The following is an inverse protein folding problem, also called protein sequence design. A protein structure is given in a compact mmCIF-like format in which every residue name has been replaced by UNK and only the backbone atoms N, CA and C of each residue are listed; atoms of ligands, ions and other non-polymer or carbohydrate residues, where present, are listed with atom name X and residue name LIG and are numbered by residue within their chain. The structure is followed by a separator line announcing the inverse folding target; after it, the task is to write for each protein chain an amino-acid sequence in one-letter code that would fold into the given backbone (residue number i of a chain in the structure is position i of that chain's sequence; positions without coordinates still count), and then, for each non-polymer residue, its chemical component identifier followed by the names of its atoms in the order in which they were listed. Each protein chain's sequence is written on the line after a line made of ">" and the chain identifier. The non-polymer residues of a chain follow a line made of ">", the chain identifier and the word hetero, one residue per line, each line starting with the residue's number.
data_IF_515734063341
#
_entry.id   IF_515734063341
#
_cell.length_a   1.000
_cell.length_b   1.000
_cell.length_c   1.000
_cell.angle_alpha   90.00
_cell.angle_beta   90.00
_cell.angle_gamma   90.00
#
_symmetry.space_group_name_H-M   'P 1'
#
loop_
_entity.id
_entity.type
_entity.pdbx_description
1 polymer ?
#
# COMPACT_ATOMS: atom_id res chain seq x y z
N UNK A 1 8.41 9.04 2.09
CA UNK A 1 8.72 8.07 1.96
C UNK A 1 10.03 7.58 2.18
N UNK A 2 10.46 6.57 1.96
CA UNK A 2 11.45 5.90 2.38
C UNK A 2 13.17 6.74 2.12
N UNK A 3 13.40 7.30 0.95
CA UNK A 3 14.12 8.52 0.26
C UNK A 3 13.58 9.83 1.57
N UNK A 4 12.89 9.64 1.54
CA UNK A 4 12.95 11.36 2.81
C UNK A 4 13.65 11.11 4.02
N UNK A 5 12.96 10.18 4.27
CA UNK A 5 13.52 9.54 5.95
C UNK A 5 15.30 9.55 5.67
N UNK A 6 15.69 8.91 4.63
CA UNK A 6 17.26 8.87 4.03
C UNK A 6 17.83 10.29 3.97
N UNK A 7 17.32 10.79 3.45
CA UNK A 7 17.35 12.18 2.98
C UNK A 7 17.59 13.08 4.41
N UNK A 8 16.83 12.93 5.29
CA UNK A 8 16.75 13.47 6.47
C UNK A 8 18.03 13.00 7.43
N UNK A 9 18.17 12.14 7.34
CA UNK A 9 18.87 11.08 8.33
C UNK A 9 20.73 11.64 7.66
N UNK A 10 20.57 12.15 6.22
CA UNK A 10 22.01 12.56 5.52
C UNK A 10 21.71 13.91 5.76
N UNK A 11 21.12 14.93 5.73
CA UNK A 11 21.29 16.14 5.57
C UNK A 11 21.14 17.03 7.41
N UNK A 12 20.71 16.29 8.31
CA UNK A 12 20.59 16.38 9.73
C UNK A 12 22.23 16.13 10.55
N UNK A 13 22.50 14.91 10.14
CA UNK A 13 22.86 14.31 11.01
C UNK A 13 22.33 13.77 12.48
N UNK A 14 21.33 13.23 11.73
CA UNK A 14 20.46 12.57 13.21
C UNK A 14 20.53 11.56 13.61
N UNK A 15 20.60 10.87 14.68
CA UNK A 15 20.79 9.55 15.18
C UNK A 15 19.77 8.39 14.38
N UNK A 16 18.54 9.19 14.90
CA UNK A 16 17.52 8.58 13.77
C UNK A 16 16.25 9.44 13.41
N UNK A 17 15.39 8.80 12.96
CA UNK A 17 14.21 9.24 12.18
C UNK A 17 12.76 8.95 12.66
N UNK A 18 12.42 9.67 13.37
CA UNK A 18 10.60 9.02 13.22
C UNK A 18 9.90 8.92 12.76
N UNK A 19 8.97 7.64 11.97
CA UNK A 19 7.70 8.27 10.41
C UNK A 19 6.71 7.77 11.24
N UNK A 20 6.01 8.73 11.08
CA UNK A 20 4.46 8.94 11.37
C UNK A 20 3.95 8.34 9.98
N UNK A 21 3.30 9.38 9.01
CA UNK A 21 2.24 8.78 8.26
C UNK A 21 2.92 8.45 7.08
N UNK A 22 4.02 8.43 6.93
CA UNK A 22 4.65 7.84 5.79
C UNK A 22 4.39 6.43 5.91
N UNK A 23 3.83 5.62 6.99
CA UNK A 23 3.51 4.33 7.29
C UNK A 23 2.01 4.17 6.60
N UNK A 24 1.58 4.69 6.77
CA UNK A 24 -0.02 4.92 6.56
C UNK A 24 -0.11 4.33 5.23
N UNK A 25 -0.74 2.95 5.31
CA UNK A 25 -1.02 1.68 4.03
C UNK A 25 0.40 1.37 3.08
N UNK A 26 1.78 1.64 4.30
CA UNK A 26 3.19 1.53 3.72
C UNK A 26 3.50 1.06 5.33
N UNK A 27 3.46 -0.48 5.31
CA UNK A 27 3.92 -0.78 6.42
C UNK A 27 5.82 -1.24 6.23
N UNK A 28 5.82 -1.37 5.02
CA UNK A 28 7.26 -2.02 4.57
C UNK A 28 8.15 -0.73 4.51
N UNK A 29 7.79 0.58 5.01
CA UNK A 29 8.52 1.59 5.19
C UNK A 29 9.58 1.23 6.04
N UNK A 30 9.54 0.67 7.10
CA UNK A 30 10.51 0.14 8.14
C UNK A 30 11.32 -0.46 7.97
N UNK A 31 11.15 -1.19 7.06
CA UNK A 31 12.29 -2.04 6.23
C UNK A 31 12.70 -1.56 5.00
N UNK A 32 12.21 -1.10 4.19
CA UNK A 32 12.92 -0.12 3.10
C UNK A 32 13.58 1.29 3.16
N UNK A 33 12.96 1.43 4.15
CA UNK A 33 14.17 2.86 4.85
C UNK A 33 15.52 2.25 5.36
N UNK A 34 15.56 1.71 6.08
CA UNK A 34 16.80 0.53 6.43
C UNK A 34 18.02 0.67 5.44
N UNK A 35 17.34 -0.09 4.80
CA UNK A 35 17.79 -1.29 3.69
C UNK A 35 18.15 -0.36 2.43
N UNK A 36 16.96 0.76 2.51
CA UNK A 36 18.38 2.01 1.25
C UNK A 36 18.98 3.12 1.92
N UNK A 37 19.11 3.21 3.40
CA UNK A 37 20.32 3.76 3.98
C UNK A 37 21.44 3.30 4.36
N UNK A 38 21.22 1.88 4.22
CA UNK A 38 22.64 1.17 4.83
C UNK A 38 23.19 0.03 3.25
N UNK A 39 22.86 -0.33 3.24
CA UNK A 39 23.18 -1.14 1.44
C UNK A 39 22.62 -0.65 0.23
N UNK A 40 22.05 1.02 0.53
CA UNK A 40 21.65 1.45 -0.74
C UNK A 40 21.00 0.89 -2.17
N UNK A 41 19.48 -0.09 -1.30
CA UNK A 41 19.31 -0.93 -2.12
C UNK A 41 17.91 -0.12 -2.26
N UNK A 42 17.35 -0.63 -3.54
CA UNK A 42 16.47 0.68 -4.24
C UNK A 42 15.09 0.11 -3.28
N UNK A 43 13.83 1.08 -3.11
CA UNK A 43 12.54 0.83 -2.74
C UNK A 43 11.91 -0.04 -4.14
N UNK A 44 11.54 -1.64 -3.27
CA UNK A 44 10.82 -2.26 -4.69
C UNK A 44 9.31 -1.95 -4.48
N UNK A 45 8.65 -1.66 -5.99
CA UNK A 45 7.49 -1.62 -6.21
C UNK A 45 6.52 -3.23 -5.40
N UNK A 46 5.74 -2.57 -4.53
CA UNK A 46 4.86 -3.54 -4.16
C UNK A 46 3.53 -4.50 -4.96
N UNK A 47 3.57 -5.57 -5.31
CA UNK A 47 2.37 -5.72 -6.18
C UNK A 47 1.18 -5.78 -5.42
N UNK A 48 0.04 -5.73 -5.98
CA UNK A 48 -1.37 -5.26 -5.44
C UNK A 48 -1.92 -6.18 -4.83
N UNK A 49 -1.77 -7.51 -4.84
CA UNK A 49 -1.88 -8.73 -4.24
C UNK A 49 -1.13 -8.50 -2.82
N UNK A 50 0.18 -8.11 -2.68
CA UNK A 50 0.84 -8.14 -1.34
C UNK A 50 0.55 -7.21 -0.13
N UNK A 51 -0.19 -5.85 -0.88
CA UNK A 51 -0.63 -4.58 -0.20
C UNK A 51 -2.02 -4.91 0.09
N UNK A 52 -2.72 -5.68 -0.59
CA UNK A 52 -4.34 -6.72 -0.29
C UNK A 52 -3.92 -7.37 1.04
N UNK A 53 -2.78 -8.47 1.55
CA UNK A 53 -2.74 -9.35 1.89
C UNK A 53 -2.08 -8.59 3.07
N UNK A 54 -1.37 -7.46 3.15
CA UNK A 54 -0.86 -6.70 4.58
C UNK A 54 -2.54 -6.11 5.15
N UNK A 55 -3.47 -5.75 4.26
CA UNK A 55 -4.35 -5.19 4.54
C UNK A 55 -5.54 -5.93 5.47
N UNK A 56 -5.40 -7.71 4.89
CA UNK A 56 -6.25 -8.30 4.99
C UNK A 56 -5.88 -8.81 6.51
N UNK A 57 -4.00 -8.68 6.83
CA UNK A 57 -3.73 -8.75 8.33
C UNK A 57 -3.54 -7.50 9.00
N UNK A 58 -3.61 -6.46 8.72
CA UNK A 58 -4.05 -5.22 9.45
C UNK A 58 -5.70 -5.35 10.08
N UNK A 59 -7.11 -5.97 8.97
CA UNK A 59 -7.90 -5.92 9.27
C UNK A 59 -8.33 -7.17 10.91
N UNK A 60 -7.89 -8.56 10.22
CA UNK A 60 -7.50 -9.43 11.28
C UNK A 60 -7.13 -9.01 12.81
N UNK A 61 -6.15 -8.73 12.70
CA UNK A 61 -5.23 -7.99 13.71
C UNK A 61 -6.26 -7.04 14.74
N UNK A 62 -6.68 -5.81 13.83
CA UNK A 62 -7.67 -4.55 14.71
C UNK A 62 -8.84 -5.91 14.79
N UNK A 63 -9.64 -6.72 14.44
CA UNK A 63 -11.06 -7.04 14.94
C UNK A 63 -10.32 -8.46 15.89
N UNK A 64 -9.16 -8.84 16.09
CA UNK A 64 -8.57 -9.77 17.22
C UNK A 64 -8.21 -8.93 18.38
N UNK A 65 -7.75 -7.85 18.19
CA UNK A 65 -6.91 -7.34 19.61
C UNK A 65 -7.74 -5.87 19.87
N UNK A 66 -8.17 -5.47 19.20
CA UNK A 66 -9.28 -3.94 19.37
C UNK A 66 -10.61 -4.10 18.71
N UNK A 67 -11.29 -4.41 18.61
CA UNK A 67 -12.87 -4.72 17.98
C UNK A 67 -13.15 -3.46 18.12
N UNK A 68 -13.09 -2.40 18.83
CA UNK A 68 -13.55 -0.92 18.98
C UNK A 68 -13.06 -0.41 18.17
N UNK A 69 -11.81 -0.46 17.30
CA UNK A 69 -11.07 0.14 16.52
C UNK A 69 -11.52 -0.09 14.85
N UNK A 70 -12.63 -1.07 14.78
CA UNK A 70 -13.17 -1.16 13.28
C UNK A 70 -13.46 -0.10 12.39
N UNK A 71 -14.25 0.75 13.39
CA UNK A 71 -14.67 1.89 12.62
C UNK A 71 -13.52 2.66 11.87
N UNK A 72 -11.80 2.55 12.38
CA UNK A 72 -11.14 2.85 11.79
C UNK A 72 -10.67 2.61 10.70
N UNK A 73 -10.65 0.84 10.69
CA UNK A 73 -10.36 0.15 9.30
C UNK A 73 -11.17 1.36 8.03
N UNK A 74 -12.38 2.34 7.95
CA UNK A 74 -12.35 3.05 6.64
C UNK A 74 -11.22 3.84 6.34
N UNK A 75 -10.58 4.13 7.13
CA UNK A 75 -9.77 5.45 7.03
C UNK A 75 -8.51 4.52 6.47
N UNK A 76 -7.85 3.37 7.51
CA UNK A 76 -6.47 2.73 6.82
C UNK A 76 -6.81 1.88 5.66
N UNK A 77 -7.70 1.04 5.30
CA UNK A 77 -8.15 0.68 4.22
C UNK A 77 -8.31 1.56 3.25
N UNK A 78 -8.42 2.41 2.60
CA UNK A 78 -8.61 3.45 1.77
C UNK A 78 -7.06 3.41 1.63
N UNK A 79 -6.25 3.44 2.69
CA UNK A 79 -4.45 4.31 2.56
C UNK A 79 -4.07 2.93 1.37
N UNK A 80 -4.29 1.80 1.28
CA UNK A 80 -3.72 0.78 1.34
C UNK A 80 -3.95 0.62 -0.55
N UNK A 81 -5.28 1.28 -0.86
CA UNK A 81 -5.61 1.19 -2.48
C UNK A 81 -5.37 2.16 -3.00
N UNK A 82 -4.30 3.56 -2.39
CA UNK A 82 -3.82 4.13 -3.01
C UNK A 82 -2.78 3.74 -4.45
N UNK A 83 -3.35 4.64 -5.79
CA UNK A 83 -2.99 4.05 -6.69
C UNK A 83 -2.96 2.87 -7.59
N UNK A 84 -4.40 1.92 -6.93
CA UNK A 84 -4.53 0.94 -7.59
C UNK A 84 -5.50 1.68 -8.64
N UNK A 85 -6.02 1.20 -9.76
CA UNK A 85 -7.17 0.95 -10.49
C UNK A 85 -8.27 1.27 -9.71
N UNK A 86 -9.44 2.00 -10.04
CA UNK A 86 -10.73 1.97 -9.29
C UNK A 86 -10.97 2.70 -8.09
N UNK A 87 -9.65 2.90 -7.52
CA UNK A 87 -9.20 3.33 -6.32
C UNK A 87 -10.38 4.53 -5.81
N UNK A 88 -10.79 5.02 -6.38
CA UNK A 88 -11.72 5.99 -5.72
C UNK A 88 -13.26 5.04 -5.33
N UNK A 89 -13.83 4.37 -6.63
CA UNK A 89 -14.81 3.83 -6.75
C UNK A 89 -14.76 2.65 -5.20
N UNK A 90 -13.50 2.05 -5.01
CA UNK A 90 -13.22 0.97 -4.11
C UNK A 90 -13.35 2.02 -2.74
N UNK A 91 -12.64 2.87 -2.22
CA UNK A 91 -12.84 3.85 -1.33
C UNK A 91 -14.57 3.77 -1.27
N UNK A 92 -15.00 4.62 -2.28
CA UNK A 92 -16.22 5.01 -1.72
C UNK A 92 -17.25 3.56 -1.47
N UNK A 93 -16.68 2.31 -1.91
CA UNK A 93 -17.06 1.01 -1.03
C UNK A 93 -16.70 0.91 0.25
N UNK A 94 -15.59 1.08 0.69
CA UNK A 94 -14.80 0.78 2.44
C UNK A 94 -15.75 1.79 2.69
N UNK A 95 -16.26 3.28 2.92
CA UNK A 95 -16.80 3.75 3.71
C UNK A 95 -18.12 3.21 4.46
N UNK A 96 -18.32 2.08 3.32
CA UNK A 96 -20.00 1.75 3.94
C UNK A 96 -19.58 0.42 4.10
N UNK A 97 -18.55 -0.10 3.95
CA UNK A 97 -18.04 -1.42 4.98
C UNK A 97 -18.98 -0.82 6.87
N UNK A 98 -19.49 -1.84 7.68
CA UNK A 98 -19.85 -1.92 8.62
C UNK A 98 -19.23 -2.61 9.71
N UNK A 99 -18.99 -3.71 9.07
CA UNK A 99 -18.43 -5.26 9.59
C UNK A 99 -16.98 -5.67 9.59
N UNK A 100 -16.68 -6.84 9.81
CA UNK A 100 -14.67 -7.35 9.84
C UNK A 100 -15.34 -8.23 8.43
N UNK A 101 -16.63 -8.88 8.75
CA UNK A 101 -17.02 -9.64 7.18
C UNK A 101 -17.05 -8.33 5.63
N UNK A 102 -17.76 -7.12 6.13
CA UNK A 102 -17.97 -6.56 4.89
C UNK A 102 -16.30 -6.07 4.25
N UNK A 103 -15.35 -6.09 5.40
CA UNK A 103 -14.60 -5.65 4.41
C UNK A 103 -13.44 -6.56 4.04
N UNK A 104 -13.73 -8.37 4.43
CA UNK A 104 -13.16 -8.99 4.18
C UNK A 104 -13.52 -9.31 2.18
N UNK A 105 -14.93 -9.55 2.62
CA UNK A 105 -16.06 -9.16 1.03
C UNK A 105 -15.30 -8.31 0.44
N UNK A 106 -14.91 -7.55 0.46
CA UNK A 106 -15.07 -6.47 -0.09
C UNK A 106 -13.44 -6.18 -0.85
N UNK A 107 -12.44 -6.83 0.16
CA UNK A 107 -10.87 -6.91 0.06
C UNK A 107 -10.48 -8.62 -1.26
N UNK A 108 -11.82 -9.56 -1.62
CA UNK A 108 -11.81 -10.38 -1.89
C UNK A 108 -12.05 -9.36 -3.47
N UNK A 109 -13.07 -8.55 -3.36
CA UNK A 109 -13.52 -8.10 -4.74
C UNK A 109 -12.83 -7.54 -5.55
N UNK A 110 -12.08 -6.31 -4.70
CA UNK A 110 -11.26 -5.59 -5.18
C UNK A 110 -9.90 -6.72 -5.41
N UNK A 111 -9.30 -7.25 -5.13
CA UNK A 111 -8.28 -8.39 -5.40
C UNK A 111 -8.60 -9.30 -7.31
N UNK A 112 -9.84 -9.55 -7.06
CA UNK A 112 -10.42 -9.90 -8.23
C UNK A 112 -10.41 -9.09 -9.25
N UNK A 113 -10.37 -7.81 -9.21
CA UNK A 113 -10.35 -6.55 -10.23
C UNK A 113 -9.22 -6.07 -10.50
N UNK A 114 -8.52 -5.61 -9.54
CA UNK A 114 -6.90 -4.68 -10.09
C UNK A 114 -6.00 -6.02 -9.96
N UNK A 115 -5.68 -6.93 -9.45
CA UNK A 115 -4.75 -8.00 -9.61
C UNK A 115 -4.63 -8.52 -11.35
N UNK A 116 -5.37 -9.21 -12.26
CA UNK A 116 -5.79 -9.14 -13.30
C UNK A 116 -4.93 -7.83 -14.41
N UNK A 117 -5.67 -6.55 -14.08
CA UNK A 117 -5.54 -5.43 -14.34
C UNK A 117 -3.62 -5.27 -14.12
N UNK A 118 -3.12 -5.21 -12.94
CA UNK A 118 -1.78 -5.32 -13.05
C UNK A 118 -0.92 -6.57 -13.70
N UNK A 119 -1.23 -7.25 -13.68
CA UNK A 119 -0.94 -8.25 -14.92
C UNK A 119 -0.51 -8.17 -16.12
N UNK A 120 -1.78 -7.25 -16.52
CA UNK A 120 -1.81 -6.61 -18.54
C UNK A 120 -1.54 -5.50 -18.71
N UNK A 121 -0.66 -5.06 -16.99
CA UNK A 121 -0.22 -3.79 -17.40
C UNK A 121 1.32 -4.32 -17.28
N UNK A 122 1.53 -5.38 -16.83
CA UNK A 122 3.17 -5.85 -16.76
C UNK A 122 3.28 -6.50 -18.20
N UNK A 123 2.52 -6.91 -18.76
CA UNK A 123 2.47 -7.84 -20.00
C UNK A 123 2.65 -6.90 -21.20
N UNK A 124 2.50 -5.32 -21.07
CA UNK A 124 2.60 -4.38 -22.17
C UNK A 124 4.19 -4.64 -22.29
N UNK A 125 4.56 -4.74 -23.67
CA UNK A 125 6.05 -4.62 -23.86
C UNK A 125 6.28 -3.05 -23.92
N UNK A 126 7.13 -2.37 -23.24
CA UNK A 126 7.71 -0.82 -23.70
C UNK A 126 7.96 -0.72 -24.68
N UNK A 127 7.52 0.23 -25.36
CA UNK A 127 7.77 1.06 -26.84
C UNK A 127 7.81 -0.17 -28.18
N UNK A 128 6.60 -0.14 -28.86
CA UNK A 128 6.63 0.27 -30.58
C UNK A 128 6.69 1.79 -29.94
N UNK A 129 8.02 2.29 -30.36
CA UNK A 129 7.90 3.89 -30.98
C UNK A 129 7.72 3.28 -32.41
N UNK A 130 6.32 4.20 -33.02
CA UNK A 130 6.25 4.66 -34.05
C UNK A 130 6.93 5.76 -34.62
N UNK A 131 8.32 5.01 -35.35
CA UNK A 131 8.96 5.79 -36.29
C UNK A 131 8.02 5.02 -37.45
N UNK A 132 7.11 6.04 -37.36
CA UNK A 132 6.11 6.38 -38.92
C UNK A 132 7.19 7.49 -39.33
N UNK A 133 8.05 6.84 -40.37
CA UNK A 133 8.82 7.79 -41.24
C UNK A 133 7.61 8.21 -42.52
#
# INVERSE_FOLDING_TARGET
>A
FADDAVRMLRETAAEGVFIARGSYGNPWIFEDAPALACEGRPVPKRPYRERLDALREHLSLTHRLVPRAMARARTYASWYLKGMPHAAAWRGRVVKCDSYEDFCLLVDEIEADVVPLEAAMTARPHGLSDEAS
#
